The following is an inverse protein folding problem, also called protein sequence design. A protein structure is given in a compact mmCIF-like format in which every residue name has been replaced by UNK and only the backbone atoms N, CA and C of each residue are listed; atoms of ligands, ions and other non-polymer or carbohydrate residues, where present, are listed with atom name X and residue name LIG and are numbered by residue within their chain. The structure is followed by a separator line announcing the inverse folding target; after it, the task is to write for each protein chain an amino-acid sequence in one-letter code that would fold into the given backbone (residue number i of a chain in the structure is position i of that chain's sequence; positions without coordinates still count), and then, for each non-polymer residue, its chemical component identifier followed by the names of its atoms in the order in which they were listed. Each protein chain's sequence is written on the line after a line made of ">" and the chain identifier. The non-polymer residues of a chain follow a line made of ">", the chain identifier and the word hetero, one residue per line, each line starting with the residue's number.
data_IF_691591158234
#
_entry.id   IF_691591158234
#
_cell.length_a   1.000
_cell.length_b   1.000
_cell.length_c   1.000
_cell.angle_alpha   90.00
_cell.angle_beta   90.00
_cell.angle_gamma   90.00
#
_symmetry.space_group_name_H-M   'P 1'
#
loop_
_entity.id
_entity.type
_entity.pdbx_description
1 polymer ?
#
# COMPACT_ATOMS: atom_id res chain seq x y z
N UNK A 1 -5.33 19.63 69.90
CA UNK A 1 -4.11 18.33 69.32
C UNK A 1 -5.49 17.23 67.97
N UNK A 2 -5.08 17.75 67.20
CA UNK A 2 -5.14 17.07 65.55
C UNK A 2 -4.90 15.86 65.84
N UNK A 3 -5.57 14.82 65.20
CA UNK A 3 -5.18 13.63 64.44
C UNK A 3 -6.04 13.69 63.58
N UNK A 4 -5.76 14.21 62.18
CA UNK A 4 -5.99 13.69 60.96
C UNK A 4 -6.23 12.37 60.56
N UNK A 5 -7.47 11.66 59.69
CA UNK A 5 -7.19 10.99 58.94
C UNK A 5 -9.08 10.48 58.25
N UNK A 6 -9.18 11.33 57.07
CA UNK A 6 -9.61 10.08 56.03
C UNK A 6 -9.54 10.51 54.74
N UNK A 7 -8.91 9.51 53.81
CA UNK A 7 -9.46 9.76 52.81
C UNK A 7 -8.87 10.68 51.48
N UNK A 8 -7.31 10.85 51.53
CA UNK A 8 -6.69 11.03 50.00
C UNK A 8 -7.76 10.62 48.93
N UNK A 9 -8.03 12.04 48.41
CA UNK A 9 -8.63 11.14 47.06
C UNK A 9 -7.86 10.34 45.87
N UNK A 10 -8.31 9.44 46.15
CA UNK A 10 -6.85 9.07 45.02
C UNK A 10 -7.25 9.66 43.60
N UNK A 11 -6.73 10.43 43.24
CA UNK A 11 -7.14 10.93 41.70
C UNK A 11 -5.86 9.94 41.09
N UNK A 12 -6.28 9.26 40.57
CA UNK A 12 -6.01 8.01 39.41
C UNK A 12 -5.40 9.28 38.52
N UNK A 13 -4.78 10.16 38.38
CA UNK A 13 -3.68 10.83 37.24
C UNK A 13 -3.00 9.61 36.84
N UNK A 14 -3.55 8.32 36.36
CA UNK A 14 -2.81 7.12 35.47
C UNK A 14 -2.84 7.95 34.15
N UNK A 15 -1.28 8.47 33.76
CA UNK A 15 -0.72 8.54 32.75
C UNK A 15 -1.47 7.70 31.56
N UNK A 16 -2.19 8.17 30.96
CA UNK A 16 -2.74 7.65 29.23
C UNK A 16 -1.59 7.91 28.62
N UNK A 17 -0.55 7.31 28.67
CA UNK A 17 0.57 7.14 27.28
C UNK A 17 0.17 7.20 26.42
N UNK A 18 -0.14 8.20 25.61
CA UNK A 18 -0.58 7.96 24.23
C UNK A 18 0.45 7.07 23.29
N UNK A 19 0.14 6.13 23.54
CA UNK A 19 0.87 5.21 22.84
C UNK A 19 1.14 5.19 21.29
N UNK A 20 2.15 5.10 20.72
CA UNK A 20 2.29 6.02 19.51
C UNK A 20 2.39 4.97 18.48
N UNK A 21 1.40 4.41 18.00
CA UNK A 21 1.02 3.05 17.06
C UNK A 21 1.67 4.04 15.71
N UNK A 22 2.31 2.72 15.25
CA UNK A 22 3.41 3.04 14.15
C UNK A 22 2.14 3.09 13.41
N UNK A 23 2.09 3.59 12.00
CA UNK A 23 0.77 3.81 11.23
C UNK A 23 1.76 2.43 10.67
N UNK A 24 0.63 1.40 10.34
CA UNK A 24 0.90 0.42 9.57
C UNK A 24 0.32 0.83 8.05
N UNK A 25 1.09 0.38 7.11
CA UNK A 25 0.55 0.45 5.79
C UNK A 25 -0.67 -0.84 5.32
N UNK A 26 -1.46 -0.38 4.96
CA UNK A 26 -2.61 -1.29 4.31
C UNK A 26 -2.59 -1.50 3.00
N UNK A 27 -2.37 -2.81 2.92
CA UNK A 27 -1.84 -3.33 1.46
C UNK A 27 -3.40 -4.34 0.95
N UNK A 28 -3.58 -4.42 -0.79
CA UNK A 28 -3.86 -5.12 -0.79
C UNK A 28 -3.42 -6.19 -2.18
N UNK A 29 -3.32 -7.18 -1.80
CA UNK A 29 -2.43 -8.26 -3.02
C UNK A 29 -3.75 -8.27 -4.53
N UNK A 30 -2.93 -7.48 -5.92
CA UNK A 30 -3.95 -7.64 -6.57
C UNK A 30 -3.71 -9.43 -7.21
N UNK A 31 -4.98 -9.98 -7.07
CA UNK A 31 -5.16 -11.62 -7.94
C UNK A 31 -4.95 -11.43 -9.42
N UNK A 32 -3.45 -11.53 -9.97
CA UNK A 32 -3.83 -11.57 -11.09
C UNK A 32 -2.52 -12.03 -11.56
N UNK A 33 -2.00 -13.54 -12.78
CA UNK A 33 -0.57 -13.99 -12.77
C UNK A 33 0.25 -12.95 -14.25
N UNK A 34 1.69 -12.36 -14.11
CA UNK A 34 1.49 -11.84 -14.94
C UNK A 34 2.28 -12.81 -15.61
N UNK A 35 2.70 -12.66 -17.14
CA UNK A 35 2.69 -13.23 -18.13
C UNK A 35 4.37 -13.49 -17.92
N UNK A 36 4.63 -15.22 -17.85
CA UNK A 36 6.15 -15.62 -17.04
C UNK A 36 7.50 -15.37 -17.56
N UNK A 37 7.15 -15.09 -19.11
CA UNK A 37 8.09 -14.54 -19.69
C UNK A 37 8.76 -13.43 -19.97
N UNK A 38 8.19 -12.02 -19.74
CA UNK A 38 8.48 -10.71 -19.51
C UNK A 38 8.82 -10.15 -18.35
N UNK A 39 9.80 -9.26 -18.21
CA UNK A 39 10.47 -8.85 -17.24
C UNK A 39 9.72 -7.02 -17.17
N UNK A 40 8.87 -7.04 -16.43
CA UNK A 40 8.56 -5.12 -15.97
C UNK A 40 9.50 -4.31 -15.78
N UNK A 41 9.82 -3.04 -16.76
CA UNK A 41 10.31 -2.25 -16.78
C UNK A 41 10.58 -1.36 -16.31
N UNK A 42 9.00 -0.58 -15.98
CA UNK A 42 8.12 0.30 -15.68
C UNK A 42 6.74 0.19 -15.27
N UNK A 43 6.19 1.01 -14.27
CA UNK A 43 4.56 0.85 -13.84
C UNK A 43 4.32 2.16 -14.10
N UNK A 44 2.71 2.63 -13.97
CA UNK A 44 2.06 3.50 -13.58
C UNK A 44 0.82 3.19 -12.94
N UNK A 45 0.31 3.73 -12.11
CA UNK A 45 -0.58 3.73 -11.35
C UNK A 45 -2.06 4.46 -11.49
N UNK A 46 -3.21 4.49 -11.96
CA UNK A 46 -4.71 5.22 -11.79
C UNK A 46 -5.30 4.47 -10.71
N UNK A 47 -6.11 5.27 -10.67
CA UNK A 47 -7.37 4.95 -9.35
C UNK A 47 -8.46 3.81 -10.04
N UNK A 48 -7.84 3.71 -11.27
CA UNK A 48 -8.69 2.95 -12.40
C UNK A 48 -8.12 1.71 -13.23
N UNK A 49 -6.79 1.78 -13.13
CA UNK A 49 -5.97 0.49 -14.13
C UNK A 49 -4.62 1.26 -13.37
N UNK A 50 -3.80 0.27 -13.79
CA UNK A 50 -2.41 0.00 -13.35
C UNK A 50 -2.10 -0.42 -15.21
N UNK A 51 -0.87 0.82 -15.48
CA UNK A 51 0.01 0.51 -17.00
C UNK A 51 0.90 0.03 -16.53
N UNK A 52 2.08 -0.88 -17.29
CA UNK A 52 2.75 -1.76 -17.04
C UNK A 52 3.74 -1.95 -18.67
N UNK A 53 4.85 -1.19 -18.32
CA UNK A 53 5.70 -1.40 -19.37
C UNK A 53 6.45 -2.43 -19.03
N UNK A 54 7.20 -3.28 -19.95
CA UNK A 54 8.18 -4.76 -19.80
C UNK A 54 9.28 -4.12 -20.77
N UNK A 55 10.22 -4.97 -20.70
CA UNK A 55 11.59 -5.39 -21.80
C UNK A 55 10.85 -5.55 -23.01
N UNK A 56 10.47 -6.10 -23.16
CA UNK A 56 9.89 -6.73 -24.73
C UNK A 56 9.08 -6.05 -25.41
N UNK A 57 8.96 -4.51 -25.18
CA UNK A 57 8.77 -3.68 -25.66
C UNK A 57 6.99 -3.77 -25.91
N UNK A 58 6.41 -4.06 -24.92
CA UNK A 58 5.06 -3.98 -24.20
C UNK A 58 4.56 -3.11 -23.40
N UNK A 59 3.41 -2.78 -23.73
CA UNK A 59 2.75 -1.79 -22.41
C UNK A 59 1.22 -2.79 -22.60
N UNK A 60 1.08 -2.96 -20.76
CA UNK A 60 -0.16 -3.71 -20.71
C UNK A 60 -1.18 -3.19 -19.87
N UNK A 61 -2.62 -2.84 -20.03
CA UNK A 61 -3.13 -2.01 -19.23
C UNK A 61 -4.04 -3.72 -18.29
N UNK A 62 -3.89 -3.24 -16.99
CA UNK A 62 -4.28 -3.99 -16.16
C UNK A 62 -5.81 -3.17 -15.18
N UNK A 63 -6.61 -4.18 -14.96
CA UNK A 63 -7.81 -3.32 -13.76
C UNK A 63 -7.30 -3.35 -12.61
N UNK A 64 -8.02 -2.67 -11.33
CA UNK A 64 -7.58 -2.76 -9.92
C UNK A 64 -7.26 -4.10 -9.29
N UNK A 65 -8.33 -5.22 -10.30
CA UNK A 65 -8.16 -6.69 -9.97
C UNK A 65 -7.03 -7.57 -10.24
N UNK A 66 -6.31 -6.72 -11.58
CA UNK A 66 -5.02 -7.18 -11.77
C UNK A 66 -5.42 -8.05 -13.37
N UNK A 67 -6.87 -8.15 -14.17
CA UNK A 67 -7.43 -8.29 -15.17
C UNK A 67 -6.41 -7.67 -16.65
N UNK A 68 -5.91 -8.03 -17.52
CA UNK A 68 -5.35 -7.39 -18.47
C UNK A 68 -6.80 -7.00 -19.53
N UNK A 69 -7.12 -5.92 -19.56
CA UNK A 69 -7.98 -4.87 -20.26
C UNK A 69 -7.42 -4.80 -21.94
N UNK A 70 -6.18 -4.18 -21.73
CA UNK A 70 -5.72 -3.90 -23.10
C UNK A 70 -3.59 -4.46 -23.31
N UNK A 71 -2.96 -4.72 -24.33
CA UNK A 71 -2.14 -5.02 -24.77
C UNK A 71 -1.77 -4.04 -25.98
N UNK A 72 -0.52 -3.19 -25.55
CA UNK A 72 0.37 -2.55 -26.98
C UNK A 72 1.80 -2.77 -26.96
N UNK A 73 2.08 -3.27 -28.48
CA UNK A 73 3.28 -3.60 -28.93
C UNK A 73 4.22 -1.80 -29.54
N UNK A 74 4.91 -1.73 -28.74
CA UNK A 74 5.65 -0.41 -28.89
C UNK A 74 6.93 -1.31 -29.93
N UNK A 75 6.98 -0.99 -31.32
CA UNK A 75 8.34 -1.24 -31.96
C UNK A 75 9.31 -0.12 -32.16
N UNK A 76 10.07 -0.15 -30.70
CA UNK A 76 11.17 0.85 -30.35
C UNK A 76 12.79 0.35 -31.88
N UNK A 77 12.63 0.56 -32.82
CA UNK A 77 13.32 0.85 -34.11
C UNK A 77 14.62 1.24 -33.15
N UNK A 78 15.28 0.67 -32.31
CA UNK A 78 16.60 1.48 -32.35
C UNK A 78 17.19 1.35 -34.07
N UNK A 79 17.14 2.86 -34.26
CA UNK A 79 18.16 3.43 -35.56
C UNK A 79 19.95 3.36 -35.11
#
# INVERSE_FOLDING_TARGET
>A
MNTSLNSVNSRNDEDEEEVLIEPRFKYHRILGTMPDRDTISCFTIHDKFIAVGCSSGRIRIYDILGNLRSEFVCYFTFY
#
